data_IF_667738397266
#
_entry.id   IF_667738397266
#
_cell.length_a   1.000
_cell.length_b   1.000
_cell.length_c   1.000
_cell.angle_alpha   90.00
_cell.angle_beta   90.00
_cell.angle_gamma   90.00
#
_symmetry.space_group_name_H-M   'P 1'
#
loop_
_entity.id
_entity.type
_entity.pdbx_description
1 polymer ?
#
# COMPACT_ATOMS: atom_id res chain seq x y z
N UNK A 1 -7.90 14.43 22.47
CA UNK A 1 -7.21 14.12 21.05
C UNK A 1 -5.81 13.81 21.35
N UNK A 2 -5.15 13.43 20.50
CA UNK A 2 -3.89 12.71 20.20
C UNK A 2 -3.02 12.66 19.32
N UNK A 3 -1.49 13.48 19.23
CA UNK A 3 -1.21 13.11 17.66
C UNK A 3 -1.03 11.55 17.25
N UNK A 4 -1.40 11.33 15.88
CA UNK A 4 -1.16 10.39 15.16
C UNK A 4 0.49 9.90 15.93
N UNK A 5 0.50 8.45 15.92
CA UNK A 5 1.92 7.70 15.79
C UNK A 5 2.21 7.68 14.57
N UNK A 6 2.05 8.22 13.16
CA UNK A 6 1.84 8.13 12.11
C UNK A 6 2.89 9.61 11.79
N UNK A 7 2.46 10.35 12.30
CA UNK A 7 3.24 11.77 12.16
C UNK A 7 5.01 11.62 12.15
N UNK A 8 5.30 12.49 10.60
CA UNK A 8 6.49 12.68 10.25
C UNK A 8 6.53 14.24 10.22
N UNK A 9 7.61 14.48 11.45
CA UNK A 9 7.86 16.32 11.69
C UNK A 9 9.16 16.45 11.21
N UNK A 10 9.24 17.48 10.30
CA UNK A 10 10.17 18.05 9.79
C UNK A 10 10.48 19.48 9.36
N UNK A 11 11.62 20.35 9.93
CA UNK A 11 11.85 21.64 9.86
C UNK A 11 12.25 22.07 8.45
N UNK A 12 12.07 22.82 7.50
CA UNK A 12 12.52 22.88 6.26
C UNK A 12 12.50 24.44 5.84
N UNK A 13 13.51 25.34 5.31
CA UNK A 13 13.49 26.57 5.40
C UNK A 13 12.59 27.48 6.62
N UNK A 14 12.71 27.74 7.67
CA UNK A 14 11.77 28.01 8.64
C UNK A 14 10.79 28.08 8.70
N UNK A 15 9.94 26.80 7.77
CA UNK A 15 8.91 26.44 8.32
C UNK A 15 8.33 24.82 8.88
N UNK A 16 7.41 24.30 9.35
CA UNK A 16 7.55 22.60 9.86
C UNK A 16 6.88 22.17 9.03
N UNK A 17 6.65 21.32 8.34
CA UNK A 17 6.61 20.38 7.55
C UNK A 17 5.94 19.47 8.56
N UNK A 18 4.69 18.84 8.41
CA UNK A 18 4.02 17.46 9.13
C UNK A 18 3.36 16.55 7.92
N UNK A 19 4.08 15.27 8.23
CA UNK A 19 3.23 14.21 7.00
C UNK A 19 2.66 13.42 7.65
N UNK A 20 1.36 12.62 7.66
CA UNK A 20 0.78 11.40 8.19
C UNK A 20 0.95 10.45 7.06
N UNK A 21 1.71 9.61 7.78
CA UNK A 21 2.34 8.41 7.06
C UNK A 21 0.97 7.85 6.51
N UNK A 22 -0.14 7.67 7.10
CA UNK A 22 -1.04 6.63 7.35
C UNK A 22 -1.86 7.27 6.56
N UNK A 23 -2.43 8.57 6.30
CA UNK A 23 -3.40 8.87 5.30
C UNK A 23 -2.61 9.28 4.33
N UNK A 24 -1.53 9.85 4.26
CA UNK A 24 -0.93 10.87 3.20
C UNK A 24 -1.02 12.16 3.75
N UNK A 25 -2.14 13.09 4.60
CA UNK A 25 -2.25 14.61 5.37
C UNK A 25 -0.71 14.93 5.14
N UNK A 26 -0.45 16.26 4.44
CA UNK A 26 0.89 17.04 4.27
C UNK A 26 0.20 18.37 4.92
N UNK A 27 1.03 19.01 5.78
CA UNK A 27 0.62 20.17 5.83
C UNK A 27 1.92 21.07 6.62
N UNK A 28 1.95 22.57 6.12
CA UNK A 28 3.25 23.36 5.91
C UNK A 28 3.02 24.59 6.67
N UNK A 29 3.37 24.67 7.80
CA UNK A 29 3.17 25.32 9.13
C UNK A 29 4.33 26.44 8.62
N UNK A 30 3.71 27.82 9.05
CA UNK A 30 4.53 29.16 9.10
C UNK A 30 5.10 29.47 10.50
N UNK A 31 5.53 30.27 11.06
CA UNK A 31 6.37 30.32 12.24
C UNK A 31 4.99 30.38 13.38
N UNK A 32 3.95 30.93 12.86
CA UNK A 32 2.98 31.10 14.04
C UNK A 32 1.99 30.26 14.00
N UNK A 33 1.80 29.49 13.16
CA UNK A 33 1.23 28.17 12.63
C UNK A 33 1.96 26.99 13.76
N UNK A 34 3.27 26.72 13.45
CA UNK A 34 4.24 26.13 14.13
C UNK A 34 4.29 26.75 15.84
N UNK A 35 4.43 27.58 16.37
CA UNK A 35 4.00 27.61 17.38
C UNK A 35 2.58 27.21 18.05
N UNK A 36 1.81 27.97 17.52
CA UNK A 36 0.11 27.03 17.85
C UNK A 36 0.09 25.37 17.75
N UNK A 37 1.27 24.56 16.56
CA UNK A 37 1.23 23.40 16.78
C UNK A 37 2.11 22.90 18.40
N UNK A 38 3.46 23.78 18.59
CA UNK A 38 3.64 22.96 19.72
C UNK A 38 3.26 23.37 21.32
N UNK A 39 1.93 24.24 21.11
CA UNK A 39 1.68 24.17 22.60
C UNK A 39 0.12 23.51 22.24
N UNK A 40 -0.54 22.81 20.67
CA UNK A 40 -1.26 21.31 21.17
C UNK A 40 -0.46 20.26 21.30
N UNK A 41 0.86 20.08 21.05
CA UNK A 41 1.53 19.11 21.44
C UNK A 41 1.53 19.20 23.35
N UNK A 42 1.43 20.01 23.58
CA UNK A 42 1.36 20.25 25.36
C UNK A 42 0.13 20.47 25.72
N UNK A 43 -0.97 19.81 24.67
CA UNK A 43 -2.85 20.06 25.51
C UNK A 43 -3.36 21.26 25.18
N UNK A 44 -2.31 22.35 25.26
CA UNK A 44 -2.75 23.57 24.82
C UNK A 44 -3.37 23.75 23.14
N UNK A 45 -4.66 24.09 23.23
CA UNK A 45 -5.71 24.21 22.07
C UNK A 45 -5.98 25.83 21.94
N UNK A 46 -6.15 26.62 22.62
CA UNK A 46 -6.82 27.93 22.73
C UNK A 46 -6.40 28.73 21.64
N UNK A 47 -7.35 29.42 20.75
CA UNK A 47 -7.16 29.74 20.13
C UNK A 47 -6.52 29.38 18.55
N UNK A 48 -7.24 27.98 18.43
CA UNK A 48 -6.32 27.23 17.28
C UNK A 48 -6.99 26.60 16.91
N UNK A 49 -8.40 26.89 16.74
CA UNK A 49 -9.37 26.13 16.55
C UNK A 49 -9.19 25.99 14.64
N UNK A 50 -8.67 26.56 14.14
CA UNK A 50 -8.53 26.36 12.65
C UNK A 50 -7.56 25.47 12.41
N UNK A 51 -6.52 25.34 12.82
CA UNK A 51 -5.57 24.65 12.91
C UNK A 51 -5.81 23.38 13.55
N UNK A 52 -6.66 23.35 14.31
CA UNK A 52 -7.38 21.73 14.89
C UNK A 52 -7.93 21.03 13.81
N UNK A 53 -8.50 21.47 13.23
CA UNK A 53 -9.37 21.04 12.06
C UNK A 53 -8.96 20.95 10.94
N UNK A 54 -7.88 21.39 10.70
CA UNK A 54 -6.94 21.21 9.65
C UNK A 54 -5.95 19.86 9.93
N UNK A 55 -5.97 19.44 11.13
CA UNK A 55 -4.87 18.90 11.46
C UNK A 55 -5.46 17.79 11.95
N UNK A 56 -6.99 17.87 12.01
CA UNK A 56 -8.26 16.55 12.11
C UNK A 56 -8.81 15.83 10.52
N UNK A 57 -8.59 16.87 10.00
CA UNK A 57 -8.81 16.55 8.35
C UNK A 57 -7.54 15.81 7.82
N UNK A 58 -5.99 16.14 8.28
CA UNK A 58 -4.94 15.65 7.63
C UNK A 58 -4.79 14.30 8.29
N UNK A 59 -5.51 13.87 9.17
CA UNK A 59 -5.50 12.99 9.87
C UNK A 59 -4.31 12.88 11.53
N UNK A 60 -3.21 14.48 10.95
CA UNK A 60 -2.52 14.34 12.27
C UNK A 60 -3.07 14.79 13.54
N UNK A 61 -3.96 14.86 13.97
CA UNK A 61 -4.32 15.03 15.43
C UNK A 61 -5.53 13.55 15.28
N UNK A 62 -5.81 12.92 15.70
CA UNK A 62 -7.06 12.12 15.96
C UNK A 62 -7.78 11.17 17.30
N UNK A 63 -8.79 10.91 17.20
CA UNK A 63 -9.16 10.45 19.14
C UNK A 63 -8.01 9.55 20.19
N UNK A 64 -8.40 10.03 21.32
CA UNK A 64 -7.26 9.56 22.07
C UNK A 64 -7.88 7.74 21.91
N UNK A 65 -9.18 7.23 21.84
CA UNK A 65 -9.37 6.51 21.96
C UNK A 65 -9.34 5.17 20.80
N UNK A 66 -8.51 5.76 19.88
CA UNK A 66 -8.45 5.24 18.15
C UNK A 66 -6.93 4.00 18.33
N UNK A 67 -7.01 3.28 18.50
CA UNK A 67 -5.88 2.02 18.41
C UNK A 67 -5.48 1.86 16.74
N UNK A 68 -4.85 2.99 16.32
CA UNK A 68 -4.42 3.16 14.52
C UNK A 68 -3.34 2.09 14.00
N UNK A 69 -2.76 1.29 14.88
CA UNK A 69 -2.11 -0.17 14.96
C UNK A 69 -3.25 -1.03 14.84
N UNK A 70 -4.02 -1.17 15.50
CA UNK A 70 -5.14 -2.10 15.80
C UNK A 70 -6.21 -1.94 14.20
N UNK A 71 -6.08 -0.81 14.19
CA UNK A 71 -6.81 -0.94 12.50
C UNK A 71 -5.81 -1.01 11.69
N UNK A 72 -4.89 -0.64 11.68
CA UNK A 72 -4.21 -1.39 10.02
C UNK A 72 -4.15 -2.84 10.15
N UNK A 73 -4.00 -3.09 11.17
CA UNK A 73 -3.66 -4.96 12.00
C UNK A 73 -4.71 -5.60 11.06
N UNK A 74 -5.99 -4.95 11.47
CA UNK A 74 -6.89 -5.27 11.37
C UNK A 74 -8.06 -5.49 9.48
N UNK A 75 -7.44 -4.22 9.22
CA UNK A 75 -7.60 -3.93 7.58
C UNK A 75 -5.92 -4.98 7.09
N UNK A 76 -5.09 -5.31 7.18
CA UNK A 76 -3.94 -6.17 6.38
C UNK A 76 -4.63 -7.78 6.68
N UNK A 77 -4.79 -7.98 7.56
CA UNK A 77 -5.48 -9.47 8.49
C UNK A 77 -6.98 -9.51 7.15
N UNK A 78 -7.82 -8.96 7.26
CA UNK A 78 -8.65 -8.90 6.52
C UNK A 78 -8.69 -8.75 4.61
N UNK A 79 -7.37 -8.12 4.37
CA UNK A 79 -7.37 -7.96 3.20
C UNK A 79 -6.50 -9.48 2.63
N UNK A 80 -5.46 -10.13 3.33
CA UNK A 80 -4.75 -11.54 3.08
C UNK A 80 -5.72 -12.70 3.67
N UNK A 81 -6.53 -12.64 4.72
CA UNK A 81 -7.95 -13.51 4.34
C UNK A 81 -8.56 -13.48 3.54
N UNK A 82 -9.06 -13.14 3.03
CA UNK A 82 -10.40 -12.44 1.78
C UNK A 82 -9.78 -13.45 0.92
N UNK A 83 -10.54 -14.24 0.63
CA UNK A 83 -10.76 -15.13 -0.51
C UNK A 83 -12.29 -14.80 -2.22
N UNK A 84 -12.25 -13.56 -1.92
CA UNK A 84 -13.30 -13.10 -2.41
C UNK A 84 -12.56 -12.81 -4.09
N UNK A 85 -11.12 -12.58 -4.11
CA UNK A 85 -10.49 -12.19 -5.20
C UNK A 85 -9.33 -13.37 -5.34
N UNK A 86 -8.76 -12.66 -6.33
CA UNK A 86 -7.41 -13.62 -6.52
C UNK A 86 -6.50 -13.24 -7.64
N UNK A 87 -5.65 -12.58 -7.77
CA UNK A 87 -4.61 -12.70 -8.81
C UNK A 87 -3.99 -13.28 -8.85
N UNK A 88 -3.02 -13.67 -10.18
CA UNK A 88 -2.38 -14.93 -10.84
C UNK A 88 -1.40 -14.15 -11.95
N UNK A 89 -0.13 -14.08 -11.70
CA UNK A 89 1.10 -13.78 -12.35
C UNK A 89 1.46 -14.81 -12.79
N UNK A 90 0.86 -15.25 -14.29
CA UNK A 90 1.19 -16.68 -15.20
C UNK A 90 2.11 -16.65 -15.92
N UNK A 91 3.57 -17.16 -15.94
CA UNK A 91 4.34 -17.58 -17.13
C UNK A 91 4.41 -18.94 -17.63
N UNK A 92 3.82 -18.56 -18.85
CA UNK A 92 3.66 -19.56 -19.85
C UNK A 92 4.94 -20.32 -20.61
N UNK A 93 5.54 -19.26 -20.87
CA UNK A 93 6.84 -19.63 -20.83
C UNK A 93 7.89 -18.86 -20.42
N UNK A 94 9.32 -19.18 -20.37
CA UNK A 94 10.40 -18.04 -19.82
C UNK A 94 11.45 -17.85 -21.44
N UNK A 95 10.47 -18.75 -22.60
CA UNK A 95 10.90 -18.43 -24.27
C UNK A 95 10.70 -16.80 -23.83
N UNK A 96 12.27 -16.11 -25.09
CA UNK A 96 11.81 -14.78 -25.29
C UNK A 96 12.52 -14.50 -26.75
N UNK A 97 12.01 -14.15 -27.62
CA UNK A 97 12.77 -13.48 -29.08
C UNK A 97 13.40 -12.19 -28.87
N UNK A 98 13.17 -11.28 -27.76
CA UNK A 98 13.79 -10.55 -27.26
C UNK A 98 15.47 -10.86 -26.63
N UNK A 99 16.48 -9.34 -26.82
CA UNK A 99 17.40 -9.37 -26.19
C UNK A 99 18.07 -8.04 -25.12
N UNK A 100 16.90 -7.68 -24.21
CA UNK A 100 16.78 -6.69 -23.49
C UNK A 100 17.88 -6.94 -22.55
N UNK A 101 18.63 -5.32 -22.25
CA UNK A 101 20.01 -5.63 -21.41
C UNK A 101 19.41 -5.16 -20.42
N UNK A 102 18.68 -4.84 -19.61
CA UNK A 102 18.26 -5.18 -18.55
C UNK A 102 17.08 -6.23 -17.80
N UNK A 103 17.13 -7.07 -18.80
CA UNK A 103 15.97 -8.17 -18.62
C UNK A 103 16.68 -9.22 -17.25
N UNK A 104 16.12 -9.71 -16.25
CA UNK A 104 16.77 -10.68 -15.21
C UNK A 104 16.57 -11.93 -15.32
N UNK A 105 16.29 -11.99 -16.39
CA UNK A 105 15.81 -13.39 -16.98
C UNK A 105 16.76 -14.64 -17.07
N UNK A 106 17.92 -13.85 -17.77
CA UNK A 106 19.22 -14.19 -18.61
C UNK A 106 19.87 -14.42 -17.56
N UNK A 107 19.88 -16.05 -17.78
CA UNK A 107 20.62 -17.10 -17.25
C UNK A 107 19.73 -17.92 -16.26
N UNK A 108 18.21 -17.84 -16.35
CA UNK A 108 17.08 -18.78 -15.52
C UNK A 108 16.37 -19.63 -16.42
N UNK A 109 16.17 -20.56 -16.32
CA UNK A 109 16.10 -21.92 -17.19
C UNK A 109 15.18 -21.39 -18.14
N UNK A 110 14.89 -21.83 -19.13
CA UNK A 110 14.06 -22.17 -19.84
C UNK A 110 12.88 -22.75 -20.27
N UNK A 111 11.86 -23.10 -19.38
CA UNK A 111 10.51 -23.70 -19.44
C UNK A 111 9.88 -23.07 -19.67
N UNK A 112 8.89 -23.93 -20.53
CA UNK A 112 7.69 -23.85 -20.71
C UNK A 112 6.17 -24.54 -20.09
N UNK A 113 5.51 -23.90 -19.43
CA UNK A 113 4.00 -24.18 -19.02
C UNK A 113 3.88 -26.02 -19.95
N UNK A 114 3.76 -27.12 -19.50
CA UNK A 114 2.99 -28.33 -20.14
C UNK A 114 1.54 -27.88 -19.42
N UNK A 115 0.95 -29.21 -20.03
CA UNK A 115 -0.38 -29.57 -20.19
C UNK A 115 -0.69 -29.84 -18.54
N UNK A 116 -0.15 -30.72 -17.84
CA UNK A 116 -0.09 -31.01 -16.51
C UNK A 116 -0.43 -29.47 -15.41
N UNK A 117 0.81 -28.92 -15.83
CA UNK A 117 0.62 -27.43 -15.04
C UNK A 117 -0.49 -26.63 -15.49
N UNK A 118 -1.04 -26.50 -16.53
CA UNK A 118 -2.53 -26.24 -17.23
C UNK A 118 -3.88 -26.96 -16.39
N UNK A 119 -3.23 -28.15 -16.56
CA UNK A 119 -4.69 -28.90 -15.62
C UNK A 119 -4.81 -28.10 -13.86
N UNK A 120 -3.30 -28.30 -13.49
CA UNK A 120 -3.32 -28.35 -11.93
C UNK A 120 -3.76 -26.81 -11.61
N UNK A 121 -3.31 -25.73 -12.51
CA UNK A 121 -3.56 -24.59 -11.98
C UNK A 121 -5.24 -24.61 -12.29
N UNK A 122 -5.79 -24.79 -13.17
CA UNK A 122 -7.57 -24.70 -13.41
C UNK A 122 -8.19 -25.32 -12.47
N UNK A 123 -7.50 -26.20 -11.62
CA UNK A 123 -7.80 -27.42 -10.43
C UNK A 123 -7.59 -26.50 -9.56
N UNK A 124 -7.07 -26.06 -9.32
CA UNK A 124 -6.52 -24.83 -8.17
C UNK A 124 -7.22 -24.23 -7.72
N UNK A 125 -7.88 -23.05 -8.94
CA UNK A 125 -8.68 -22.00 -9.13
C UNK A 125 -9.99 -22.81 -8.70
N UNK A 126 -10.86 -23.45 -9.19
CA UNK A 126 -11.97 -24.31 -8.63
C UNK A 126 -11.65 -24.58 -7.58
N UNK A 127 -11.12 -25.62 -7.00
CA UNK A 127 -10.91 -26.53 -5.59
C UNK A 127 -10.54 -25.03 -3.86
N UNK A 128 -10.08 -24.14 -4.56
CA UNK A 128 -9.97 -23.28 -3.23
C UNK A 128 -10.23 -21.61 -3.50
N UNK A 129 -11.15 -21.60 -4.52
CA UNK A 129 -11.56 -20.04 -5.07
C UNK A 129 -13.11 -20.60 -5.93
N UNK A 130 -13.93 -21.59 -4.94
CA UNK A 130 -15.05 -21.77 -5.87
C UNK A 130 -16.62 -20.96 -6.12
N UNK A 131 -16.32 -19.77 -5.19
CA UNK A 131 -17.20 -18.65 -4.83
C UNK A 131 -16.29 -17.17 -5.41
N UNK A 132 -15.13 -17.35 -5.91
CA UNK A 132 -14.87 -16.04 -6.27
C UNK A 132 -15.42 -14.81 -7.08
N UNK A 133 -15.62 -13.47 -6.51
CA UNK A 133 -16.34 -12.62 -7.44
C UNK A 133 -15.23 -11.63 -8.17
N UNK A 134 -13.83 -12.23 -7.98
CA UNK A 134 -12.78 -11.41 -9.23
C UNK A 134 -11.93 -12.08 -9.19
N UNK A 135 -11.34 -12.51 -10.69
CA UNK A 135 -10.10 -13.13 -11.04
C UNK A 135 -9.55 -11.93 -11.88
N UNK A 136 -8.32 -11.90 -11.70
CA UNK A 136 -7.38 -10.90 -12.46
C UNK A 136 -5.98 -12.11 -12.85
N UNK A 137 -5.55 -12.11 -14.39
CA UNK A 137 -4.64 -12.56 -14.89
C UNK A 137 -3.64 -11.35 -15.70
N UNK A 138 -2.13 -11.95 -14.90
CA UNK A 138 -0.95 -11.04 -15.44
C UNK A 138 -0.46 -12.05 -16.44
N UNK A 139 -0.28 -11.99 -17.30
CA UNK A 139 0.89 -12.41 -18.17
C UNK A 139 2.00 -12.39 -18.20
N UNK A 140 3.00 -13.02 -17.59
CA UNK A 140 4.40 -12.87 -17.52
C UNK A 140 5.42 -14.36 -17.90
N UNK A 141 6.74 -13.98 -18.13
CA UNK A 141 7.63 -14.86 -18.52
C UNK A 141 8.62 -13.72 -19.21
N UNK A 142 9.01 -14.87 -20.01
CA UNK A 142 10.03 -14.34 -21.61
C UNK A 142 8.82 -13.38 -22.38
N UNK A 143 8.73 -13.74 -23.57
CA UNK A 143 7.43 -13.44 -24.41
C UNK A 143 6.43 -14.15 -24.50
N UNK A 144 5.29 -14.16 -23.62
CA UNK A 144 4.15 -15.26 -23.29
C UNK A 144 3.61 -15.17 -24.02
N UNK A 145 3.12 -14.91 -25.34
CA UNK A 145 2.69 -15.19 -26.24
C UNK A 145 3.63 -16.21 -27.03
N UNK A 146 4.44 -16.56 -26.75
CA UNK A 146 5.47 -17.67 -27.28
C UNK A 146 4.91 -19.16 -26.70
N UNK A 147 4.36 -19.11 -25.79
CA UNK A 147 4.08 -20.32 -24.72
C UNK A 147 2.56 -20.16 -25.04
N UNK A 148 1.97 -20.01 -25.28
CA UNK A 148 0.26 -20.33 -25.74
C UNK A 148 -0.01 -20.76 -27.19
#
# INVERSE_FOLDING_TARGET
>A
MKLSQFNVVHEHNGSLLIMNARTGGILSLNPEYAQKFKRIQEGDVRDADDLVAELIRGGILVNEERDELGEIRLQSRAARFANTALSLTIAPTMACNFCCPYCYEKGQAYTTMGEEVLTQLSKFVKDYYPGIASLSVGWYGGEPLLGM
#
